data_IF_148422110726
#
_entry.id   IF_148422110726
#
_cell.length_a   1.000
_cell.length_b   1.000
_cell.length_c   1.000
_cell.angle_alpha   90.00
_cell.angle_beta   90.00
_cell.angle_gamma   90.00
#
_symmetry.space_group_name_H-M   'P 1'
#
loop_
_entity.id
_entity.type
_entity.pdbx_description
1 polymer ?
#
# COMPACT_ATOMS: atom_id res chain seq x y z
N UNK A 1 26.07 10.83 45.03
CA UNK A 1 24.78 11.37 44.19
C UNK A 1 23.53 10.71 43.98
N UNK A 2 23.15 10.48 45.01
CA UNK A 2 21.59 9.41 44.96
C UNK A 2 20.42 10.39 43.93
N UNK A 3 20.48 9.38 42.42
CA UNK A 3 18.62 9.86 42.40
C UNK A 3 17.57 8.98 43.16
N UNK A 4 17.23 10.11 44.00
CA UNK A 4 16.06 10.10 44.68
C UNK A 4 14.77 9.81 43.08
N UNK A 5 14.66 8.10 43.03
CA UNK A 5 13.26 7.95 42.56
C UNK A 5 11.89 8.34 43.13
N UNK A 6 11.53 9.68 42.45
CA UNK A 6 10.12 9.84 43.59
C UNK A 6 8.98 8.89 43.63
N UNK A 7 8.60 8.45 44.57
CA UNK A 7 7.33 7.71 44.89
C UNK A 7 6.58 8.36 44.76
N UNK A 8 5.26 7.86 43.87
CA UNK A 8 4.30 8.24 44.00
C UNK A 8 3.23 9.03 45.30
N UNK A 9 3.86 10.43 45.70
CA UNK A 9 3.12 10.73 46.65
C UNK A 9 1.76 11.10 46.93
N UNK A 10 1.18 10.58 47.52
CA UNK A 10 -0.68 11.52 48.19
C UNK A 10 -1.01 10.17 48.47
N UNK A 11 -1.14 10.35 49.84
CA UNK A 11 -1.94 9.11 50.30
C UNK A 11 -3.15 8.98 51.33
N UNK A 12 -4.01 10.19 51.25
CA UNK A 12 -5.16 9.97 52.32
C UNK A 12 -6.25 10.12 51.09
N UNK A 13 -6.34 9.90 50.03
CA UNK A 13 -7.48 9.90 49.77
C UNK A 13 -7.87 8.27 48.70
N UNK A 14 -7.31 7.85 48.80
CA UNK A 14 -6.61 6.57 47.77
C UNK A 14 -7.61 5.23 47.88
N UNK A 15 -8.58 4.81 47.27
CA UNK A 15 -10.20 4.19 48.24
C UNK A 15 -10.34 3.09 47.52
N UNK A 16 -8.89 2.67 46.79
CA UNK A 16 -9.03 1.26 46.32
C UNK A 16 -7.15 0.78 45.84
N UNK A 17 -6.64 -0.44 46.30
CA UNK A 17 -5.39 -0.95 46.41
C UNK A 17 -5.28 -1.95 45.46
N UNK A 18 -4.22 -2.22 44.64
CA UNK A 18 -3.63 -2.73 43.99
C UNK A 18 -2.63 -3.51 44.23
N UNK A 19 -3.06 -5.21 44.51
CA UNK A 19 -2.40 -6.34 45.19
C UNK A 19 -0.90 -6.84 44.00
N UNK A 20 0.21 -6.51 44.19
CA UNK A 20 1.29 -7.17 43.04
C UNK A 20 1.69 -8.54 43.51
N UNK A 21 2.37 -10.06 42.99
CA UNK A 21 3.00 -10.72 42.96
C UNK A 21 3.69 -11.23 44.19
N UNK A 22 4.03 -9.92 44.72
CA UNK A 22 4.93 -9.78 46.29
C UNK A 22 4.50 -9.46 47.51
N UNK A 23 2.85 -9.57 47.19
CA UNK A 23 2.01 -9.17 48.49
C UNK A 23 1.88 -7.70 48.55
N UNK A 24 2.88 -6.59 47.45
CA UNK A 24 3.04 -5.39 47.63
C UNK A 24 1.78 -4.51 47.26
N UNK A 25 1.41 -3.76 47.99
CA UNK A 25 -0.15 -2.84 47.70
C UNK A 25 0.45 -1.61 47.05
N UNK A 26 -0.46 -1.33 46.15
CA UNK A 26 0.14 0.22 45.22
C UNK A 26 -1.23 1.22 45.35
N UNK A 27 -1.29 2.43 46.68
CA UNK A 27 -2.25 2.44 46.73
C UNK A 27 -2.75 3.65 45.56
N UNK A 28 -4.42 3.43 45.09
CA UNK A 28 -5.07 3.96 43.93
C UNK A 28 -6.42 4.95 43.54
N UNK A 29 -6.85 5.60 42.83
CA UNK A 29 -8.11 6.02 43.07
C UNK A 29 -9.11 5.36 42.05
N UNK A 30 -10.33 4.95 42.73
CA UNK A 30 -11.27 4.02 41.70
C UNK A 30 -11.85 4.78 40.36
N UNK A 31 -11.81 6.56 40.71
CA UNK A 31 -12.30 6.83 39.68
C UNK A 31 -11.53 7.50 38.62
N UNK A 32 -10.07 7.34 38.57
CA UNK A 32 -8.96 7.16 37.75
C UNK A 32 -8.96 5.61 36.93
N UNK A 33 -9.00 4.57 37.45
CA UNK A 33 -9.09 2.99 37.15
C UNK A 33 -10.36 3.61 36.20
N UNK A 34 -11.83 3.30 37.03
CA UNK A 34 -13.15 3.25 36.08
C UNK A 34 -12.67 3.91 34.66
N UNK A 35 -12.44 5.25 35.02
CA UNK A 35 -12.29 6.29 33.47
C UNK A 35 -11.24 5.62 32.37
N UNK A 36 -10.41 4.97 32.84
CA UNK A 36 -9.15 4.75 32.35
C UNK A 36 -9.79 3.44 31.29
N UNK A 37 -9.97 2.32 32.19
CA UNK A 37 -10.66 0.88 31.53
C UNK A 37 -11.82 0.59 32.12
N UNK A 38 -12.94 -0.26 30.64
CA UNK A 38 -14.08 -0.78 31.15
C UNK A 38 -14.11 -1.86 32.22
N UNK A 39 -12.66 -3.13 32.18
CA UNK A 39 -12.85 -3.99 32.37
C UNK A 39 -12.37 -3.23 34.13
N UNK A 40 -11.45 -2.45 34.76
CA UNK A 40 -11.35 -1.71 35.90
C UNK A 40 -12.55 -1.67 36.37
N UNK A 41 -13.44 -0.63 35.64
CA UNK A 41 -14.99 0.13 36.12
C UNK A 41 -15.66 -1.21 36.56
N UNK A 42 -15.91 -2.00 35.69
CA UNK A 42 -16.71 -3.10 35.89
C UNK A 42 -16.47 -4.50 36.82
N UNK A 43 -14.97 -4.28 37.39
CA UNK A 43 -14.35 -4.66 38.87
C UNK A 43 -14.84 -4.09 40.11
N UNK A 44 -14.72 -2.92 39.64
CA UNK A 44 -15.13 -1.48 40.48
C UNK A 44 -16.98 -1.61 41.24
N UNK A 45 -17.70 -2.15 39.76
CA UNK A 45 -18.92 -2.14 40.54
C UNK A 45 -19.27 -3.43 40.83
N UNK A 46 -18.46 -4.24 41.15
CA UNK A 46 -18.72 -5.66 41.84
C UNK A 46 -19.14 -5.19 43.19
N UNK A 47 -20.00 -6.06 43.79
CA UNK A 47 -20.70 -5.96 45.40
C UNK A 47 -19.38 -6.32 46.19
N UNK A 48 -19.06 -5.30 47.45
CA UNK A 48 -17.88 -5.74 48.47
C UNK A 48 -18.01 -7.29 48.99
N UNK A 49 -17.54 -8.16 49.21
CA UNK A 49 -17.61 -9.01 50.61
C UNK A 49 -17.75 -8.36 51.49
N UNK A 50 -18.95 -8.40 52.76
CA UNK A 50 -18.96 -8.08 54.00
C UNK A 50 -17.97 -8.26 54.70
N UNK A 51 -16.86 -7.03 55.25
CA UNK A 51 -15.98 -7.21 56.27
C UNK A 51 -14.40 -6.66 56.22
N UNK A 52 -14.34 -6.93 54.72
CA UNK A 52 -13.21 -6.77 54.25
C UNK A 52 -12.18 -5.53 54.09
N UNK A 53 -11.17 -4.96 54.76
CA UNK A 53 -9.82 -4.15 54.68
C UNK A 53 -10.37 -3.78 53.15
N UNK A 54 -10.83 -2.19 52.83
CA UNK A 54 -10.76 -1.79 51.57
C UNK A 54 -10.87 -2.41 50.13
N UNK A 55 -10.64 -1.95 48.96
CA UNK A 55 -10.85 -2.83 48.10
C UNK A 55 -9.71 -2.98 47.43
N UNK A 56 -9.85 -4.25 46.97
CA UNK A 56 -8.37 -4.83 46.22
C UNK A 56 -8.70 -5.45 45.02
N UNK A 57 -7.77 -5.06 44.15
CA UNK A 57 -7.52 -5.35 42.62
C UNK A 57 -6.46 -6.43 42.24
N UNK A 58 -6.41 -7.47 42.60
CA UNK A 58 -5.06 -8.43 42.35
C UNK A 58 -4.68 -8.36 40.92
N UNK A 59 -3.06 -7.72 40.90
CA UNK A 59 -2.69 -7.73 39.81
C UNK A 59 -0.71 -8.56 39.16
N UNK A 60 -1.16 -9.81 39.34
CA UNK A 60 -0.15 -11.02 39.53
C UNK A 60 0.67 -11.50 38.07
N UNK A 61 1.71 -12.24 38.39
CA UNK A 61 1.98 -12.79 37.05
C UNK A 61 3.00 -11.02 36.83
N UNK A 62 3.23 -10.15 36.80
CA UNK A 62 3.71 -9.27 36.22
C UNK A 62 5.02 -8.20 37.39
N UNK A 63 5.78 -8.02 36.98
CA UNK A 63 6.63 -7.24 37.96
C UNK A 63 6.30 -6.15 38.14
N UNK A 64 6.46 -5.81 39.12
CA UNK A 64 5.50 -4.28 40.48
C UNK A 64 6.17 -3.40 39.52
N UNK A 65 7.28 -2.80 38.99
CA UNK A 65 7.76 -1.96 38.19
C UNK A 65 7.06 -1.65 36.98
N UNK A 66 6.56 -2.76 36.26
CA UNK A 66 5.77 -2.26 35.36
C UNK A 66 4.55 -2.80 35.47
N UNK A 67 3.82 -2.27 36.82
CA UNK A 67 2.95 -2.18 37.22
C UNK A 67 2.16 -0.95 37.68
N UNK A 68 3.42 -0.68 38.67
CA UNK A 68 4.02 1.14 38.51
C UNK A 68 3.70 1.99 37.63
N UNK A 69 4.89 1.22 36.95
CA UNK A 69 4.40 2.36 34.65
C UNK A 69 3.17 2.28 34.35
N UNK A 70 2.23 1.04 34.31
CA UNK A 70 0.94 0.95 34.28
C UNK A 70 0.20 2.12 35.20
N UNK A 71 0.06 2.13 36.31
CA UNK A 71 -0.64 2.76 36.70
C UNK A 71 -0.21 4.57 36.63
N UNK A 72 1.22 4.64 36.45
CA UNK A 72 1.32 6.19 36.06
C UNK A 72 0.57 6.21 34.44
N UNK A 73 1.12 5.74 34.06
CA UNK A 73 0.39 5.93 32.27
C UNK A 73 -1.22 6.32 32.41
N UNK A 74 -2.10 5.69 33.38
CA UNK A 74 -3.52 5.50 33.12
C UNK A 74 -3.86 7.29 34.10
N UNK A 75 -2.97 7.68 34.78
CA UNK A 75 -2.81 8.72 35.59
C UNK A 75 -2.31 10.11 34.82
N UNK A 76 -1.38 9.76 34.07
CA UNK A 76 -1.10 10.87 32.71
C UNK A 76 -1.82 10.67 31.73
N UNK A 77 -2.72 9.65 31.33
CA UNK A 77 -3.88 9.59 29.98
C UNK A 77 -5.00 10.89 30.55
N UNK A 78 -4.57 11.54 31.87
CA UNK A 78 -6.32 12.59 32.03
C UNK A 78 -5.34 14.23 31.81
N UNK A 79 -4.31 13.59 31.18
CA UNK A 79 -3.04 15.29 31.16
C UNK A 79 -2.79 15.25 29.36
N UNK A 80 -2.66 13.86 28.68
CA UNK A 80 -2.17 14.09 27.96
C UNK A 80 -3.04 13.79 26.68
N UNK A 81 -4.01 14.55 26.40
CA UNK A 81 -5.37 14.62 25.32
C UNK A 81 -4.28 15.06 24.22
N UNK A 82 -3.35 15.45 23.98
CA UNK A 82 -2.38 15.95 22.21
C UNK A 82 -2.13 14.71 22.11
N UNK A 83 -2.63 14.07 20.95
CA UNK A 83 -1.96 13.38 20.22
C UNK A 83 0.31 13.30 20.61
N UNK A 84 0.32 12.85 21.02
CA UNK A 84 1.95 12.21 21.52
C UNK A 84 2.40 12.86 20.23
N UNK A 85 3.22 13.82 19.60
CA UNK A 85 4.17 14.02 18.45
C UNK A 85 4.67 12.89 18.55
N UNK A 86 4.58 12.64 17.00
CA UNK A 86 5.68 11.14 16.92
C UNK A 86 6.87 11.21 16.83
N UNK A 87 7.44 11.07 17.72
CA UNK A 87 8.43 10.71 18.07
C UNK A 87 9.08 10.85 19.78
N UNK A 88 8.32 10.71 20.40
CA UNK A 88 8.56 10.83 21.67
C UNK A 88 7.81 9.66 22.58
N UNK A 89 8.35 8.59 22.65
CA UNK A 89 8.37 7.18 23.33
C UNK A 89 8.23 7.46 25.41
N UNK A 90 7.44 7.29 25.73
CA UNK A 90 7.24 7.30 27.21
C UNK A 90 8.05 6.42 27.61
N UNK A 91 9.24 6.98 28.51
CA UNK A 91 9.93 5.76 28.50
C UNK A 91 9.65 4.63 29.26
N UNK A 92 8.73 4.45 30.07
CA UNK A 92 8.18 3.58 30.89
C UNK A 92 7.10 2.63 29.84
N UNK A 93 7.26 3.00 28.65
CA UNK A 93 6.66 1.84 27.33
C UNK A 93 7.58 0.94 26.97
N UNK A 94 9.26 1.71 26.41
CA UNK A 94 10.47 1.38 26.50
C UNK A 94 10.73 0.50 27.46
N UNK A 95 10.89 0.60 28.63
CA UNK A 95 11.72 -0.37 29.75
C UNK A 95 10.52 -1.72 29.36
N UNK A 96 9.36 -1.41 29.64
CA UNK A 96 8.67 -2.48 30.49
C UNK A 96 7.49 -2.92 29.04
N UNK A 97 7.25 -2.56 27.81
CA UNK A 97 7.01 -2.50 26.71
C UNK A 97 5.84 -4.44 26.93
N UNK A 98 6.69 -5.25 27.05
CA UNK A 98 6.31 -6.65 26.87
C UNK A 98 4.88 -6.39 28.23
N UNK A 99 5.11 -6.29 29.12
CA UNK A 99 4.18 -5.92 30.30
C UNK A 99 2.95 -5.19 30.04
N UNK A 100 3.53 -4.35 30.07
CA UNK A 100 2.50 -3.27 29.42
C UNK A 100 1.33 -3.33 28.42
N UNK A 101 1.88 -3.92 27.20
CA UNK A 101 1.07 -4.77 26.07
C UNK A 101 0.04 -5.71 26.92
N UNK A 102 0.49 -6.50 27.42
CA UNK A 102 -0.14 -7.57 28.36
C UNK A 102 -1.51 -7.03 29.04
N UNK A 103 -1.01 -6.14 30.01
CA UNK A 103 -1.88 -4.95 31.01
C UNK A 103 -3.14 -4.42 29.96
N UNK A 104 -2.55 -3.71 28.84
CA UNK A 104 -3.56 -2.81 28.11
C UNK A 104 -4.36 -3.95 27.99
N UNK A 105 -3.97 -4.97 27.06
CA UNK A 105 -5.07 -5.95 26.78
C UNK A 105 -5.67 -6.80 27.65
N UNK A 106 -5.06 -6.85 28.65
CA UNK A 106 -6.31 -7.86 29.40
C UNK A 106 -7.03 -6.45 30.38
N UNK A 107 -6.52 -5.44 30.45
CA UNK A 107 -7.58 -4.15 31.35
C UNK A 107 -8.07 -3.36 30.16
N UNK A 108 -7.98 -3.69 28.37
CA UNK A 108 -8.75 -2.92 27.78
C UNK A 108 -8.37 -1.71 27.54
N UNK A 109 -6.96 -1.29 27.88
CA UNK A 109 -6.61 -0.16 27.58
C UNK A 109 -6.04 0.23 26.23
N UNK A 110 -6.99 0.69 25.39
CA UNK A 110 -6.88 0.48 23.82
C UNK A 110 -5.47 1.58 23.03
N UNK A 111 -5.63 2.69 24.11
CA UNK A 111 -4.52 3.63 23.48
C UNK A 111 -3.32 3.11 23.99
N UNK A 112 -2.94 2.80 25.05
CA UNK A 112 -1.79 2.21 25.50
C UNK A 112 -1.53 0.70 25.16
N UNK A 113 -2.49 0.24 24.40
CA UNK A 113 -1.86 -0.96 23.73
C UNK A 113 -1.02 -0.73 22.53
N UNK A 114 -1.63 0.23 21.83
CA UNK A 114 -1.52 1.15 20.43
C UNK A 114 -0.15 1.44 20.78
N UNK A 115 0.24 2.38 21.54
CA UNK A 115 1.18 2.76 21.69
C UNK A 115 3.09 1.70 22.49
N UNK A 116 2.45 0.55 23.13
CA UNK A 116 2.98 -0.71 23.21
C UNK A 116 3.39 -1.12 22.17
N UNK A 117 2.39 -1.51 20.94
CA UNK A 117 2.51 -1.82 19.85
C UNK A 117 3.70 -1.13 18.74
N UNK A 118 3.45 0.19 18.98
CA UNK A 118 4.43 1.31 18.34
C UNK A 118 5.77 0.77 19.34
N UNK A 119 5.93 0.93 19.83
CA UNK A 119 7.35 0.70 20.80
C UNK A 119 7.98 -0.59 20.53
N UNK A 120 7.34 -1.79 20.49
CA UNK A 120 7.62 -3.17 20.12
C UNK A 120 8.14 -3.02 19.06
N UNK A 121 7.63 -2.57 17.58
CA UNK A 121 7.95 -2.59 16.69
C UNK A 121 9.05 -1.92 16.20
N UNK A 122 9.31 -0.78 16.87
CA UNK A 122 10.52 0.42 16.66
C UNK A 122 11.42 -0.47 17.39
N UNK A 123 11.96 -1.44 18.03
CA UNK A 123 12.54 -2.40 18.36
C UNK A 123 12.71 -3.63 18.19
N UNK A 124 12.29 -3.96 17.11
CA UNK A 124 12.35 -5.43 16.61
C UNK A 124 13.24 -5.72 15.90
N UNK A 125 14.14 -6.64 16.71
CA UNK A 125 15.23 -7.52 16.44
C UNK A 125 14.98 -8.99 15.52
N UNK A 126 15.80 -9.53 14.80
CA UNK A 126 15.88 -10.73 14.01
C UNK A 126 15.89 -12.37 14.77
N UNK A 127 16.40 -11.37 16.41
CA UNK A 127 16.54 -12.76 17.40
C UNK A 127 15.66 -13.15 18.31
N UNK A 128 14.60 -11.74 18.47
CA UNK A 128 13.47 -11.78 19.24
C UNK A 128 12.16 -11.24 18.74
N UNK A 129 11.87 -11.51 17.07
CA UNK A 129 10.61 -11.25 15.99
C UNK A 129 9.44 -12.16 16.53
N UNK A 130 10.36 -13.43 16.92
CA UNK A 130 9.10 -14.77 17.63
C UNK A 130 8.74 -14.85 18.70
N UNK A 131 9.45 -14.23 19.36
CA UNK A 131 8.67 -13.88 20.93
C UNK A 131 7.95 -13.02 20.97
N UNK A 132 8.25 -11.78 20.24
CA UNK A 132 6.69 -10.63 20.19
C UNK A 132 5.85 -11.19 19.22
N UNK A 133 6.25 -12.04 18.09
CA UNK A 133 4.97 -12.29 17.47
C UNK A 133 4.09 -13.14 18.19
N UNK A 134 4.58 -13.92 18.52
CA UNK A 134 3.60 -14.91 19.96
C UNK A 134 2.98 -14.12 20.85
N UNK A 135 3.67 -13.03 21.58
CA UNK A 135 3.32 -12.45 22.23
C UNK A 135 1.99 -11.48 21.65
N UNK A 136 2.68 -10.70 20.68
CA UNK A 136 1.15 -10.07 19.54
C UNK A 136 -0.04 -11.01 19.47
N UNK A 137 -0.17 -12.29 18.82
CA UNK A 137 -0.87 -13.36 18.87
C UNK A 137 -1.94 -13.30 20.48
N UNK A 138 -1.03 -13.69 21.15
CA UNK A 138 -1.67 -13.53 22.76
C UNK A 138 -2.40 -12.75 22.99
N UNK A 139 -1.95 -11.79 23.18
CA UNK A 139 -2.68 -10.04 23.18
C UNK A 139 -3.58 -9.83 21.94
N UNK A 140 -3.67 -10.45 20.96
CA UNK A 140 -4.89 -9.59 19.90
C UNK A 140 -4.39 -8.27 19.48
N UNK A 141 -3.02 -8.08 18.81
CA UNK A 141 -2.61 -6.84 18.26
C UNK A 141 -1.85 -7.02 17.11
N UNK A 142 -2.80 -6.78 16.40
CA UNK A 142 -2.90 -7.32 14.73
C UNK A 142 -1.49 -6.13 14.05
N UNK A 143 -1.82 -5.29 14.26
CA UNK A 143 -0.62 -4.82 13.91
C UNK A 143 0.89 -4.71 14.31
N UNK A 144 1.30 -5.21 15.39
CA UNK A 144 2.13 -5.70 15.62
C UNK A 144 2.75 -6.62 15.29
N UNK A 145 1.51 -7.84 15.47
CA UNK A 145 1.75 -9.32 14.60
C UNK A 145 1.89 -9.25 13.21
N UNK A 146 1.76 -7.98 12.11
CA UNK A 146 1.94 -7.78 10.67
C UNK A 146 2.97 -7.38 10.49
N UNK A 147 3.50 -6.58 11.72
CA UNK A 147 4.94 -5.60 12.04
C UNK A 147 5.90 -7.20 11.74
N UNK A 148 5.92 -7.71 12.34
CA UNK A 148 6.50 -9.28 12.88
C UNK A 148 6.80 -10.14 11.64
N UNK A 149 5.65 -10.59 11.22
CA UNK A 149 5.84 -11.21 9.74
C UNK A 149 6.57 -10.40 8.90
N UNK A 150 6.33 -8.99 8.33
CA UNK A 150 7.08 -8.46 7.75
C UNK A 150 8.72 -8.36 7.91
N UNK A 151 9.17 -8.73 8.87
CA UNK A 151 10.37 -8.84 8.81
C UNK A 151 10.86 -9.98 8.83
N UNK A 152 10.51 -11.34 9.60
CA UNK A 152 10.44 -12.48 9.17
C UNK A 152 10.69 -12.61 7.96
N UNK A 153 9.92 -11.82 7.03
CA UNK A 153 9.65 -12.21 5.40
C UNK A 153 10.98 -11.46 4.72
N UNK A 154 11.04 -10.36 4.99
CA UNK A 154 12.68 -9.89 5.20
C UNK A 154 14.00 -10.60 5.00
N UNK A 155 13.88 -10.63 6.15
CA UNK A 155 15.37 -11.72 6.63
C UNK A 155 15.23 -12.99 7.10
N UNK A 156 14.43 -13.81 6.68
CA UNK A 156 13.60 -15.05 6.65
C UNK A 156 14.85 -15.99 7.61
N UNK A 157 15.51 -16.26 6.39
CA UNK A 157 17.01 -17.03 6.57
C UNK A 157 17.88 -16.87 7.94
N UNK A 158 17.67 -15.19 8.58
CA UNK A 158 18.29 -15.03 9.57
C UNK A 158 17.69 -15.30 11.26
N UNK A 159 16.46 -15.30 10.55
CA UNK A 159 14.94 -15.90 11.81
C UNK A 159 15.44 -16.99 12.06
N UNK A 160 15.64 -17.63 10.83
CA UNK A 160 15.13 -19.48 10.44
C UNK A 160 16.13 -20.34 11.76
N UNK A 161 17.25 -19.55 11.62
CA UNK A 161 18.18 -19.75 12.37
C UNK A 161 18.88 -19.42 13.83
N UNK A 162 17.59 -19.13 14.62
CA UNK A 162 17.53 -18.21 15.93
C UNK A 162 17.03 -19.40 17.08
N UNK A 163 17.48 -19.06 18.32
CA UNK A 163 17.00 -20.55 19.32
C UNK A 163 15.18 -19.96 19.13
N UNK A 164 14.53 -18.95 19.10
CA UNK A 164 13.37 -18.57 19.19
C UNK A 164 12.42 -19.32 18.24
N UNK A 165 12.95 -19.22 16.73
CA UNK A 165 12.36 -20.12 15.70
C UNK A 165 12.95 -21.89 15.94
N UNK A 166 13.28 -22.65 16.39
CA UNK A 166 13.91 -23.59 16.72
C UNK A 166 12.70 -24.13 18.07
N UNK A 167 12.98 -23.63 18.74
CA UNK A 167 12.24 -23.32 19.59
C UNK A 167 10.72 -23.61 19.55
N UNK A 168 10.29 -23.05 18.87
CA UNK A 168 8.40 -22.70 18.16
C UNK A 168 8.27 -23.69 17.12
N UNK A 169 9.88 -24.47 16.50
CA UNK A 169 9.32 -25.62 15.79
C UNK A 169 8.93 -26.56 16.58
N UNK A 170 9.61 -26.71 17.89
CA UNK A 170 9.35 -27.90 18.87
C UNK A 170 8.02 -27.88 19.77
N UNK A 171 7.73 -26.85 20.10
CA UNK A 171 6.89 -26.31 20.69
C UNK A 171 5.27 -26.13 20.19
N UNK A 172 5.12 -25.44 19.05
CA UNK A 172 4.32 -25.08 18.07
C UNK A 172 4.47 -24.92 16.92
N UNK A 173 4.00 -26.22 16.25
CA UNK A 173 4.37 -26.06 14.64
C UNK A 173 3.35 -26.14 13.86
N UNK A 174 2.15 -25.50 14.43
CA UNK A 174 0.84 -24.89 14.06
C UNK A 174 1.10 -23.41 13.46
N UNK A 175 1.45 -22.57 14.57
CA UNK A 175 2.24 -21.40 14.37
C UNK A 175 3.24 -21.11 13.10
N UNK A 176 4.33 -22.35 13.38
CA UNK A 176 4.79 -22.17 12.43
C UNK A 176 4.61 -22.28 11.10
N UNK A 177 3.44 -23.21 10.41
CA UNK A 177 2.88 -23.19 9.26
C UNK A 177 2.18 -22.60 9.22
N UNK A 178 1.40 -21.84 10.54
CA UNK A 178 0.84 -20.43 9.88
C UNK A 178 1.48 -19.08 9.11
N UNK A 179 3.55 -19.20 10.02
CA UNK A 179 4.08 -17.98 9.63
C UNK A 179 4.25 -18.78 7.75
N UNK A 180 4.70 -19.86 7.94
CA UNK A 180 5.34 -19.99 6.28
C UNK A 180 4.30 -19.76 5.21
N UNK A 181 2.97 -20.52 5.33
CA UNK A 181 1.94 -20.05 4.77
C UNK A 181 1.22 -18.87 4.17
N UNK A 182 1.83 -17.76 5.70
CA UNK A 182 1.74 -16.27 5.78
C UNK A 182 2.62 -16.07 4.25
N UNK A 183 3.72 -16.22 4.87
CA UNK A 183 5.09 -15.96 4.04
C UNK A 183 4.57 -16.01 2.53
N UNK A 184 4.30 -17.41 2.55
CA UNK A 184 3.71 -17.86 0.86
C UNK A 184 2.78 -17.16 -0.02
N UNK A 185 1.90 -17.19 0.88
CA UNK A 185 0.56 -16.50 0.21
C UNK A 185 1.16 -14.39 0.08
N UNK A 186 1.82 -14.02 1.15
CA UNK A 186 2.72 -12.50 0.82
C UNK A 186 3.33 -12.58 -0.54
N UNK A 187 4.36 -13.75 -0.79
CA UNK A 187 5.08 -13.72 -1.74
C UNK A 187 4.30 -13.93 -3.59
N UNK A 188 3.60 -14.94 -3.23
CA UNK A 188 2.66 -15.01 -4.60
C UNK A 188 1.70 -13.86 -4.82
N UNK A 189 1.29 -12.83 -4.15
CA UNK A 189 0.41 -12.10 -3.76
C UNK A 189 1.34 -10.63 -4.57
N UNK A 190 2.64 -10.24 -3.92
CA UNK A 190 3.50 -9.61 -4.33
C UNK A 190 3.93 -10.00 -5.88
N UNK A 191 3.89 -11.20 -6.37
CA UNK A 191 4.16 -11.76 -8.22
C UNK A 191 3.18 -11.43 -8.18
N UNK A 192 1.68 -11.75 -7.91
CA UNK A 192 0.84 -11.43 -9.11
C UNK A 192 0.59 -9.91 -9.15
N UNK A 193 0.90 -8.85 -8.35
CA UNK A 193 0.96 -7.78 -8.30
C UNK A 193 1.78 -7.07 -9.11
N UNK A 194 3.55 -7.63 -9.27
CA UNK A 194 4.44 -6.98 -9.74
C UNK A 194 3.87 -7.73 -11.38
N UNK A 195 3.39 -8.89 -11.59
CA UNK A 195 2.61 -9.31 -13.09
C UNK A 195 1.71 -8.35 -13.64
N UNK A 196 0.81 -7.76 -12.91
CA UNK A 196 -0.35 -6.87 -13.17
C UNK A 196 0.03 -5.21 -13.35
N UNK A 197 0.94 -4.81 -12.67
CA UNK A 197 1.89 -3.62 -12.70
C UNK A 197 2.54 -3.65 -14.15
N UNK A 198 3.56 -4.60 -14.82
CA UNK A 198 4.40 -4.99 -15.50
C UNK A 198 3.28 -4.79 -17.38
N UNK A 199 2.20 -5.73 -16.94
CA UNK A 199 0.74 -5.41 -17.81
C UNK A 199 0.21 -4.35 -17.89
N UNK A 200 -0.10 -3.81 -16.84
CA UNK A 200 -0.81 -2.37 -17.19
C UNK A 200 0.43 -1.51 -17.80
N UNK A 201 1.57 -1.42 -17.47
CA UNK A 201 2.73 -0.65 -18.15
C UNK A 201 2.55 -0.59 -19.51
N UNK A 202 2.40 -2.03 -20.27
CA UNK A 202 2.40 -2.36 -21.81
C UNK A 202 1.08 -1.61 -21.94
N UNK A 203 -0.63 -1.75 -21.21
CA UNK A 203 -1.75 -1.15 -22.01
C UNK A 203 -1.56 0.54 -22.14
N UNK A 204 -0.51 1.15 -20.80
CA UNK A 204 -0.55 1.96 -20.99
C UNK A 204 0.71 2.60 -22.00
N UNK A 205 1.29 1.96 -22.56
CA UNK A 205 2.42 2.46 -23.27
C UNK A 205 1.66 2.15 -24.94
N UNK A 206 0.97 1.50 -25.13
CA UNK A 206 -0.26 1.29 -26.06
C UNK A 206 -1.58 2.38 -25.89
N UNK A 207 -1.71 2.51 -25.14
CA UNK A 207 -2.84 3.78 -25.15
C UNK A 207 -2.32 5.67 -25.60
N UNK A 208 -0.79 5.44 -24.75
CA UNK A 208 0.06 6.59 -25.43
C UNK A 208 0.57 6.73 -27.07
N UNK A 209 0.69 5.52 -27.17
CA UNK A 209 1.33 5.21 -28.54
C UNK A 209 -0.09 5.96 -29.64
N UNK A 210 -1.46 5.22 -29.17
CA UNK A 210 -2.92 5.21 -29.93
C UNK A 210 -2.71 7.20 -30.19
N UNK A 211 -2.24 7.55 -28.77
CA UNK A 211 -2.76 9.72 -28.64
C UNK A 211 -1.47 9.48 -29.66
N UNK A 212 -0.19 9.27 -29.49
CA UNK A 212 0.61 9.70 -30.81
C UNK A 212 0.44 9.85 -32.05
N UNK A 213 0.28 8.39 -32.10
CA UNK A 213 -0.61 8.74 -33.76
C UNK A 213 -1.45 9.56 -34.08
N UNK A 214 -2.66 9.64 -32.87
CA UNK A 214 -3.32 11.15 -33.79
C UNK A 214 -2.84 11.58 -33.52
N UNK A 215 -2.10 12.53 -32.75
CA UNK A 215 -1.17 13.51 -32.82
C UNK A 215 -0.34 13.36 -34.20
N UNK A 216 0.82 12.87 -34.98
CA UNK A 216 1.05 12.57 -35.80
C UNK A 216 0.30 12.39 -37.15
N UNK A 217 -0.41 12.13 -37.21
CA UNK A 217 -1.68 11.77 -37.88
C UNK A 217 -2.41 13.41 -38.39
N UNK A 218 -2.76 13.71 -37.59
CA UNK A 218 -3.71 15.19 -36.77
C UNK A 218 -2.79 16.90 -37.57
N UNK A 219 -1.79 16.73 -36.65
CA UNK A 219 -1.14 18.00 -36.62
C UNK A 219 -0.08 17.64 -37.45
N UNK A 220 0.90 16.80 -37.51
CA UNK A 220 2.01 16.26 -37.79
C UNK A 220 3.38 16.52 -36.37
N UNK A 221 4.49 15.71 -36.93
CA UNK A 221 5.47 15.67 -35.93
C UNK A 221 6.63 16.14 -36.53
N UNK A 222 7.77 16.53 -36.06
CA UNK A 222 8.93 16.90 -36.64
C UNK A 222 9.75 16.35 -37.96
N UNK A 223 9.32 14.81 -38.45
CA UNK A 223 9.63 14.26 -39.69
C UNK A 223 8.59 13.64 -40.40
N UNK A 224 7.39 13.89 -40.03
CA UNK A 224 5.90 13.21 -40.56
C UNK A 224 4.84 14.09 -40.22
N UNK A 225 4.76 14.64 -41.92
CA UNK A 225 3.48 15.66 -41.67
C UNK A 225 2.29 14.90 -42.08
N UNK A 226 1.28 15.76 -41.37
CA UNK A 226 -0.63 15.35 -41.92
C UNK A 226 -0.68 14.88 -43.50
N UNK A 227 -1.54 13.93 -44.08
CA UNK A 227 -1.36 13.53 -45.17
C UNK A 227 -1.50 14.54 -46.19
N UNK A 228 -0.92 14.82 -47.10
CA UNK A 228 -0.89 15.75 -48.63
C UNK A 228 0.26 16.69 -48.07
N UNK A 229 0.59 17.27 -46.44
CA UNK A 229 1.44 18.08 -46.42
C UNK A 229 3.06 18.19 -45.47
N UNK A 230 3.46 19.01 -45.79
CA UNK A 230 5.12 19.11 -45.42
C UNK A 230 5.14 18.49 -43.37
N UNK A 231 6.38 18.27 -43.07
CA UNK A 231 6.51 18.12 -41.87
C UNK A 231 6.17 19.32 -41.08
N UNK A 232 5.46 20.11 -40.14
CA UNK A 232 5.45 21.09 -38.93
C UNK A 232 7.10 21.97 -38.58
N UNK A 233 7.03 23.13 -38.17
CA UNK A 233 8.06 23.50 -37.75
C UNK A 233 9.19 23.00 -36.63
N UNK A 234 10.35 23.11 -36.53
CA UNK A 234 10.99 21.95 -35.34
C UNK A 234 10.65 22.71 -34.43
N UNK A 235 9.85 23.29 -33.70
CA UNK A 235 9.67 23.15 -32.31
C UNK A 235 9.48 22.42 -31.38
N UNK A 236 10.14 21.96 -30.22
CA UNK A 236 10.15 21.20 -29.49
C UNK A 236 8.72 20.99 -28.26
N UNK A 237 8.40 22.55 -28.43
CA UNK A 237 6.98 22.13 -27.32
C UNK A 237 6.04 22.11 -27.82
N UNK A 238 5.89 21.54 -29.13
CA UNK A 238 4.86 21.21 -30.38
C UNK A 238 4.23 19.69 -29.51
N UNK A 239 5.34 19.00 -29.47
CA UNK A 239 5.18 17.42 -29.08
C UNK A 239 4.87 16.85 -27.76
N UNK A 240 3.82 16.41 -27.64
CA UNK A 240 3.47 15.65 -26.13
C UNK A 240 4.32 14.78 -25.59
N UNK A 241 4.51 14.10 -27.07
CA UNK A 241 5.79 12.72 -26.13
C UNK A 241 7.04 12.15 -27.42
N UNK A 242 7.85 12.73 -27.42
CA UNK A 242 8.75 13.27 -28.40
C UNK A 242 9.22 11.89 -28.42
N UNK A 243 9.51 10.75 -27.85
CA UNK A 243 10.13 9.61 -27.77
C UNK A 243 9.19 8.91 -28.25
N UNK A 244 7.93 8.47 -28.16
CA UNK A 244 7.06 7.67 -28.67
C UNK A 244 6.55 7.97 -30.03
N UNK A 245 6.91 9.20 -30.01
CA UNK A 245 6.39 10.17 -31.50
C UNK A 245 7.35 9.26 -32.47
N UNK A 246 8.62 9.85 -31.88
CA UNK A 246 9.93 9.58 -32.80
C UNK A 246 10.00 8.03 -32.99
N UNK A 247 9.48 7.28 -32.36
CA UNK A 247 9.43 5.66 -32.44
C UNK A 247 8.58 5.19 -33.72
N UNK A 248 7.22 5.82 -33.50
CA UNK A 248 6.28 5.72 -34.53
C UNK A 248 6.35 5.92 -35.75
N UNK A 249 7.32 7.39 -35.91
CA UNK A 249 7.64 7.91 -37.28
C UNK A 249 8.71 7.30 -37.73
N UNK A 250 9.64 6.40 -37.16
CA UNK A 250 10.77 5.63 -37.81
C UNK A 250 9.90 4.42 -38.56
N UNK A 251 8.46 3.55 -37.81
CA UNK A 251 7.52 2.62 -38.21
C UNK A 251 6.86 3.55 -39.50
N UNK A 252 6.41 4.53 -39.52
CA UNK A 252 5.77 5.43 -40.71
C UNK A 252 6.91 5.32 -41.91
N UNK A 253 8.13 5.77 -41.80
CA UNK A 253 9.01 6.36 -42.58
C UNK A 253 9.39 4.42 -43.37
N UNK A 254 9.93 3.65 -42.62
CA UNK A 254 10.24 2.34 -42.77
C UNK A 254 8.77 2.06 -43.76
N UNK A 255 7.41 2.03 -43.25
CA UNK A 255 6.40 1.65 -44.22
C UNK A 255 6.54 2.13 -45.67
N UNK A 256 6.84 3.20 -46.14
CA UNK A 256 6.84 4.22 -46.93
C UNK A 256 7.93 3.22 -48.03
N UNK A 257 9.30 3.54 -47.20
CA UNK A 257 10.53 3.10 -48.04
C UNK A 257 10.79 1.00 -47.79
N UNK A 258 9.43 0.32 -47.55
CA UNK A 258 9.91 -1.25 -47.89
C UNK A 258 9.02 -1.39 -49.03
N UNK A 259 10.24 -1.92 -50.13
CA UNK A 259 9.72 -3.03 -50.90
C UNK A 259 9.18 -4.06 -50.66
N UNK A 260 8.40 -4.62 -50.98
CA UNK A 260 7.54 -5.57 -50.54
C UNK A 260 7.77 -7.15 -51.49
N UNK A 261 8.00 -6.15 -52.60
CA UNK A 261 8.64 -7.33 -53.90
C UNK A 261 9.91 -7.46 -53.70
N UNK A 262 11.05 -7.39 -53.54
CA UNK A 262 12.63 -7.88 -52.90
C UNK A 262 12.80 -8.87 -51.72
N UNK A 263 12.04 -9.51 -51.29
CA UNK A 263 11.98 -10.47 -50.01
C UNK A 263 11.65 -12.16 -50.72
N UNK A 264 12.40 -12.65 -49.58
CA UNK A 264 12.49 -14.40 -50.17
C UNK A 264 10.74 -14.84 -50.25
N UNK A 265 10.58 -16.04 -50.66
CA UNK A 265 8.90 -15.94 -50.52
C UNK A 265 8.38 -16.49 -49.41
N UNK A 266 9.00 -17.32 -48.43
CA UNK A 266 8.89 -17.30 -46.63
C UNK A 266 8.79 -16.11 -46.41
N UNK A 267 8.82 -14.93 -46.57
CA UNK A 267 8.53 -13.60 -45.92
C UNK A 267 7.23 -13.22 -46.37
N UNK A 268 6.43 -13.20 -47.69
CA UNK A 268 6.09 -13.09 -48.20
C UNK A 268 4.34 -13.35 -47.13
N UNK A 269 4.07 -12.87 -45.83
CA UNK A 269 3.33 -12.70 -45.42
C UNK A 269 2.18 -11.50 -45.70
N UNK A 270 1.22 -11.41 -45.51
CA UNK A 270 -0.02 -10.39 -46.05
C UNK A 270 -0.11 -9.00 -45.17
N UNK A 271 1.28 -8.85 -44.45
CA UNK A 271 1.35 -7.59 -43.54
C UNK A 271 2.57 -7.18 -43.74
N UNK A 272 3.59 -7.62 -44.82
CA UNK A 272 5.28 -7.40 -44.67
C UNK A 272 6.28 -7.69 -43.68
N UNK A 273 7.24 -6.90 -43.41
CA UNK A 273 8.53 -7.31 -42.62
C UNK A 273 8.01 -7.28 -41.52
N UNK A 274 8.76 -7.61 -40.24
CA UNK A 274 8.43 -7.49 -38.44
C UNK A 274 7.52 -5.95 -38.06
N UNK A 275 8.34 -4.82 -39.01
CA UNK A 275 8.52 -3.76 -38.61
C UNK A 275 7.09 -3.07 -38.96
N UNK A 276 7.10 -3.21 -40.47
CA UNK A 276 5.65 -3.05 -41.15
C UNK A 276 4.11 -3.92 -40.14
N UNK A 277 4.53 -4.99 -40.07
CA UNK A 277 3.24 -5.79 -39.47
C UNK A 277 3.13 -5.43 -38.07
N UNK A 278 4.12 -4.64 -37.16
CA UNK A 278 3.69 -3.50 -36.29
C UNK A 278 3.22 -2.85 -36.23
N UNK A 279 2.94 -2.01 -37.50
CA UNK A 279 2.59 -0.31 -37.59
C UNK A 279 1.79 -1.15 -38.03
N UNK A 280 1.12 -1.66 -38.79
CA UNK A 280 -0.25 -2.40 -39.67
C UNK A 280 -0.91 -2.90 -37.81
N UNK A 281 -0.69 -3.80 -37.11
CA UNK A 281 -0.76 -3.46 -36.02
C UNK A 281 -1.54 -3.01 -35.20
N UNK A 282 -0.85 -1.58 -34.81
CA UNK A 282 -1.29 -0.34 -34.17
C UNK A 282 -1.94 0.37 -34.96
N UNK A 283 -1.91 0.67 -36.61
CA UNK A 283 -3.52 1.14 -36.86
C UNK A 283 -4.70 0.06 -36.87
N UNK A 284 -4.78 -1.13 -36.64
CA UNK A 284 -5.88 -2.39 -36.19
C UNK A 284 -6.42 -1.76 -35.08
N UNK A 285 -5.29 -1.41 -33.98
CA UNK A 285 -5.42 -1.50 -32.57
C UNK A 285 -6.15 0.15 -32.20
N UNK A 286 -6.02 0.87 -33.10
CA UNK A 286 -6.48 2.38 -33.38
C UNK A 286 -7.55 2.30 -33.58
N UNK A 287 -8.05 1.77 -34.82
CA UNK A 287 -9.68 1.40 -35.28
C UNK A 287 -10.34 0.86 -34.05
N UNK A 288 -10.04 -0.01 -33.43
CA UNK A 288 -11.04 -1.13 -32.23
C UNK A 288 -11.20 0.42 -31.06
N UNK A 289 -10.37 1.12 -30.91
CA UNK A 289 -10.73 2.24 -29.61
C UNK A 289 -10.94 3.93 -30.21
N UNK A 290 -11.17 3.68 -31.25
CA UNK A 290 -11.21 5.45 -31.80
C UNK A 290 -12.97 5.79 -32.10
N UNK A 291 -12.82 6.88 -30.68
CA UNK A 291 -14.98 6.98 -31.00
C UNK A 291 -14.94 8.11 -31.83
N UNK A 292 -13.70 8.66 -32.39
CA UNK A 292 -14.13 9.86 -33.34
C UNK A 292 -15.15 9.82 -34.29
N UNK A 293 -15.87 10.47 -34.84
CA UNK A 293 -16.84 10.31 -36.07
C UNK A 293 -15.99 10.91 -36.97
N UNK A 294 -16.08 9.85 -37.88
CA UNK A 294 -15.19 10.03 -39.70
C UNK A 294 -15.48 11.50 -39.95
N UNK A 295 -14.24 11.46 -40.84
CA UNK A 295 -13.31 10.86 -40.87
C UNK A 295 -12.03 11.01 -39.67
N UNK A 296 -12.00 10.00 -38.84
CA UNK A 296 -10.46 9.99 -38.29
C UNK A 296 -9.56 10.00 -39.24
N UNK A 297 -8.64 11.12 -39.36
CA UNK A 297 -7.21 11.66 -39.71
C UNK A 297 -6.32 10.55 -39.39
N UNK A 298 -6.31 9.57 -38.55
CA UNK A 298 -5.32 8.09 -38.35
C UNK A 298 -5.70 7.34 -39.81
N UNK A 299 -4.13 6.78 -40.72
CA UNK A 299 -4.64 6.12 -42.36
C UNK A 299 -5.26 4.41 -41.91
N UNK A 300 -6.09 3.86 -42.54
CA UNK A 300 -6.56 3.07 -42.68
C UNK A 300 -7.67 2.50 -40.93
N UNK A 301 -8.10 3.96 -40.46
CA UNK A 301 -9.07 4.07 -39.45
C UNK A 301 -10.47 3.39 -39.95
N UNK A 302 -11.20 4.02 -41.32
CA UNK A 302 -12.23 3.85 -41.46
C UNK A 302 -12.47 2.30 -41.95
N UNK A 303 -11.15 2.20 -42.66
CA UNK A 303 -11.18 0.75 -43.60
C UNK A 303 -11.43 -0.53 -42.63
N UNK A 304 -10.50 -0.19 -41.71
CA UNK A 304 -10.51 -1.28 -40.14
C UNK A 304 -11.92 -1.45 -39.84
N UNK A 305 -12.29 -0.47 -39.39
CA UNK A 305 -13.80 -0.29 -38.71
C UNK A 305 -14.80 -1.23 -39.86
N UNK A 306 -14.88 -0.86 -40.76
CA UNK A 306 -15.73 -1.87 -41.83
C UNK A 306 -15.44 -3.37 -41.74
N UNK A 307 -13.90 -3.13 -42.00
CA UNK A 307 -13.93 -4.71 -41.98
C UNK A 307 -14.24 -5.68 -40.65
N UNK A 308 -14.21 -4.79 -39.70
CA UNK A 308 -14.22 -5.35 -37.89
C UNK A 308 -15.93 -6.13 -38.11
N UNK A 309 -16.56 -4.78 -38.58
CA UNK A 309 -17.79 -4.89 -38.52
C UNK A 309 -18.60 -6.21 -39.84
N UNK A 310 -17.97 -6.17 -40.34
CA UNK A 310 -18.15 -7.71 -41.05
C UNK A 310 -17.77 -8.69 -40.82
N UNK A 311 -17.01 -8.86 -39.70
CA UNK A 311 -15.94 -10.02 -39.56
C UNK A 311 -16.95 -10.53 -38.29
N UNK A 312 -17.48 -9.41 -37.48
CA UNK A 312 -18.78 -10.11 -36.58
C UNK A 312 -19.55 -10.92 -36.94
N UNK A 313 -19.67 -10.77 -37.86
CA UNK A 313 -21.02 -12.03 -39.08
C UNK A 313 -20.44 -13.01 -39.06
N UNK A 314 -18.83 -13.48 -38.48
CA UNK A 314 -18.12 -14.59 -39.24
C UNK A 314 -17.43 -14.87 -38.21
N UNK A 315 -17.91 -15.86 -37.03
CA UNK A 315 -17.40 -16.50 -35.81
C UNK A 315 -16.02 -17.36 -36.06
N UNK A 316 -15.18 -16.32 -35.58
CA UNK A 316 -13.64 -17.31 -35.43
C UNK A 316 -13.23 -16.69 -33.87
N UNK A 317 -13.72 -17.91 -33.13
CA UNK A 317 -13.95 -17.52 -31.75
C UNK A 317 -12.64 -17.21 -30.76
N UNK A 318 -11.70 -18.01 -31.01
CA UNK A 318 -11.20 -18.19 -29.85
C UNK A 318 -9.02 -16.70 -30.26
N UNK A 319 -9.30 -16.84 -31.48
CA UNK A 319 -7.92 -15.65 -31.56
C UNK A 319 -8.55 -14.34 -31.50
N UNK A 320 -9.90 -14.04 -32.22
CA UNK A 320 -11.01 -12.65 -31.64
C UNK A 320 -11.45 -12.60 -30.55
N UNK A 321 -11.36 -13.44 -29.16
CA UNK A 321 -11.28 -12.91 -27.73
C UNK A 321 -10.13 -12.26 -27.15
N UNK A 322 -8.73 -13.09 -27.45
CA UNK A 322 -7.62 -12.44 -27.06
C UNK A 322 -7.20 -10.90 -27.24
N UNK A 323 -8.00 -10.69 -29.26
CA UNK A 323 -7.79 -9.45 -29.33
C UNK A 323 -8.51 -8.38 -28.69
N UNK A 324 -10.03 -8.85 -28.52
CA UNK A 324 -11.42 -7.95 -28.23
C UNK A 324 -10.69 -7.66 -26.43
N UNK A 325 -10.23 -8.35 -25.69
CA UNK A 325 -9.18 -8.21 -24.07
C UNK A 325 -8.31 -6.94 -24.59
N UNK A 326 -7.30 -7.43 -25.08
CA UNK A 326 -7.04 -6.33 -25.71
C UNK A 326 -7.27 -4.94 -25.76
N UNK A 327 -7.98 -4.47 -27.04
CA UNK A 327 -8.33 -3.63 -26.95
C UNK A 327 -9.30 -3.25 -25.94
N UNK A 328 -10.23 -4.06 -24.68
CA UNK A 328 -10.89 -3.44 -23.73
C UNK A 328 -9.69 -2.35 -22.92
N UNK A 329 -8.75 -3.39 -22.01
CA UNK A 329 -7.42 -3.10 -21.77
C UNK A 329 -7.11 -1.67 -21.94
N UNK A 330 -6.50 -1.77 -23.49
CA UNK A 330 -6.14 -0.42 -23.63
C UNK A 330 -6.88 0.85 -23.68
N UNK A 331 -8.16 0.64 -24.06
CA UNK A 331 -9.49 1.23 -24.32
C UNK A 331 -9.48 2.05 -22.56
N UNK A 332 -9.52 1.35 -21.31
CA UNK A 332 -9.59 1.73 -20.43
C UNK A 332 -8.69 2.19 -19.64
N UNK A 333 -7.10 1.60 -19.97
CA UNK A 333 -6.01 2.83 -19.92
C UNK A 333 -5.75 4.22 -20.49
N UNK A 334 -6.49 4.02 -21.51
CA UNK A 334 -6.57 5.45 -22.08
C UNK A 334 -7.52 6.16 -21.61
N UNK A 335 -8.45 5.83 -20.70
CA UNK A 335 -9.36 6.54 -20.30
C UNK A 335 -8.86 6.90 -18.51
N UNK A 336 -8.12 6.08 -17.93
CA UNK A 336 -7.54 6.09 -16.41
C UNK A 336 -6.33 7.91 -16.79
N UNK A 337 -5.73 7.05 -18.19
CA UNK A 337 -4.83 8.47 -18.07
C UNK A 337 -5.35 9.53 -18.71
N UNK A 338 -5.92 10.08 -19.37
CA UNK A 338 -6.95 11.34 -19.33
C UNK A 338 -7.56 11.73 -17.83
N UNK A 339 -8.07 10.76 -17.05
CA UNK A 339 -8.71 11.24 -16.21
C UNK A 339 -7.24 11.70 -14.94
N UNK A 340 -6.33 10.87 -15.02
CA UNK A 340 -4.87 11.38 -14.04
C UNK A 340 -4.57 13.04 -14.99
N UNK A 341 -4.59 13.12 -16.04
CA UNK A 341 -3.99 14.37 -16.30
C UNK A 341 -4.98 15.50 -16.30
N UNK A 342 -6.15 15.01 -16.20
CA UNK A 342 -7.07 16.06 -15.68
C UNK A 342 -7.04 16.50 -14.46
N UNK A 343 -6.97 15.50 -13.64
CA UNK A 343 -6.84 15.70 -12.17
C UNK A 343 -5.49 16.82 -11.67
N UNK A 344 -4.22 16.18 -12.13
CA UNK A 344 -3.15 16.83 -12.49
C UNK A 344 -3.50 18.29 -12.44
N UNK A 345 -4.17 18.97 -13.55
CA UNK A 345 -4.26 19.88 -14.23
C UNK A 345 -5.11 20.90 -13.07
N UNK A 346 -6.10 20.15 -12.14
CA UNK A 346 -6.99 20.88 -11.72
C UNK A 346 -6.02 21.04 -10.06
N UNK A 347 -5.30 19.96 -9.89
CA UNK A 347 -4.37 20.46 -8.62
C UNK A 347 -3.51 21.68 -8.57
N UNK A 348 -2.95 21.95 -10.25
CA UNK A 348 -1.94 22.96 -10.79
C UNK A 348 -2.97 24.57 -10.69
N UNK A 349 -3.88 23.93 -11.16
CA UNK A 349 -5.02 25.15 -10.92
C UNK A 349 -5.08 25.76 -9.71
N UNK A 350 -5.60 24.91 -8.93
CA UNK A 350 -6.02 25.25 -7.14
C UNK A 350 -4.78 25.78 -6.71
N UNK A 351 -3.48 25.29 -7.19
CA UNK A 351 -2.06 25.86 -6.37
C UNK A 351 -1.78 27.29 -7.02
N UNK A 352 -1.93 27.59 -8.23
CA UNK A 352 -1.73 28.98 -8.47
C UNK A 352 -2.86 29.74 -8.17
N UNK A 353 -4.00 29.25 -7.62
CA UNK A 353 -5.14 30.35 -7.43
C UNK A 353 -5.06 30.44 -5.99
N UNK A 354 -4.52 29.69 -5.35
CA UNK A 354 -4.24 29.91 -3.67
C UNK A 354 -2.81 30.59 -3.65
N UNK A 355 -1.77 30.50 -4.37
CA UNK A 355 -0.88 31.24 -4.51
C UNK A 355 -1.05 32.65 -4.93
N UNK A 356 -2.08 33.43 -6.21
CA UNK A 356 -2.67 34.45 -6.60
C UNK A 356 -3.22 34.45 -5.20
N UNK A 357 -4.50 34.02 -4.35
CA UNK A 357 -5.05 34.71 -3.18
C UNK A 357 -3.96 35.17 -2.14
N UNK A 358 -2.86 34.61 -1.90
CA UNK A 358 -2.28 34.85 -1.05
C UNK A 358 -0.73 36.25 -1.28
N UNK A 359 -0.97 36.50 -2.73
CA UNK A 359 -0.07 37.33 -2.86
C UNK A 359 -0.66 38.66 -3.32
N UNK A 360 -2.39 39.00 -3.06
CA UNK A 360 -3.13 39.79 -2.78
C UNK A 360 -3.48 40.16 -1.53
N UNK A 361 -3.38 39.53 -0.63
CA UNK A 361 -3.11 39.85 1.45
C UNK A 361 -1.67 39.90 1.07
#
# INVERSE_FOLDING_TARGET
>A
MGNSRTDPSGGDDADVQILTTRKRRIPVHSRVLAAASPVLESMLDRPQKRGGEGRVIPILGVPHDAVCAFVRLLYSARSCVTPAVEGEEAPEVGEHGVHLLVLSHVYQVGWLKRACERALASRLTTEGVVDVLVLARRCDAPWLHLRCLRLIARDYAAVESTEAWRFLQDNDPWLELDILQSLQDAHLRQKRRRRKREEEKVYTELSEAMECLQHICAEGCTEVGPSGRGPPPRDPTHCPNPATCRGLQQLIHHLAACDRKKKPPQQQQQHGCPRCKRLWQLLRLHSAICVHPDPCKVPLCSQFKQKMEQTKRKEEEEKDEKWKLLVKKVASARVMSHLAKRKRQEGIQNQEAWLKQKLID
#
